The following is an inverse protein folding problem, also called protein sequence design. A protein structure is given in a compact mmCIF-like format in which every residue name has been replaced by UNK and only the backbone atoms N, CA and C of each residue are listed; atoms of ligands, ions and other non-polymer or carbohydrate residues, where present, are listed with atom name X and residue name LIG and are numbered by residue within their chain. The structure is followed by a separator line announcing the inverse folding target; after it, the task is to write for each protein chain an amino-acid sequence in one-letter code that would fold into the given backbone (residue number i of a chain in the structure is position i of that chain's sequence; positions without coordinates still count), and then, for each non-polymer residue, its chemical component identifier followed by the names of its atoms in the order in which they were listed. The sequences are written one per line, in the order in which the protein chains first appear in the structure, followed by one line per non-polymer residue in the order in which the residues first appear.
data_IF_747921306112
#
_entry.id   IF_747921306112
#
_cell.length_a   1.000
_cell.length_b   1.000
_cell.length_c   1.000
_cell.angle_alpha   90.00
_cell.angle_beta   90.00
_cell.angle_gamma   90.00
#
_symmetry.space_group_name_H-M   'P 1'
#
loop_
_entity.id
_entity.type
_entity.pdbx_description
1 polymer ?
#
# COMPACT_ATOMS: atom_id res chain seq x y z
N UNK A 1 9.19 10.34 -0.30
CA UNK A 1 8.31 10.06 0.43
C UNK A 1 8.39 10.36 1.77
N UNK A 2 7.58 9.93 2.73
CA UNK A 2 7.01 10.67 4.09
C UNK A 2 7.83 9.41 4.99
N UNK A 3 7.62 10.01 6.17
CA UNK A 3 8.30 9.29 7.22
C UNK A 3 8.44 7.83 7.27
N UNK A 4 6.79 8.01 7.25
CA UNK A 4 6.30 6.31 7.50
C UNK A 4 6.52 5.29 6.62
N UNK A 5 6.55 6.15 5.58
CA UNK A 5 6.89 5.20 3.91
C UNK A 5 8.41 5.05 4.32
N UNK A 6 9.10 5.65 4.95
CA UNK A 6 10.85 5.10 4.73
C UNK A 6 10.91 4.11 5.71
N UNK A 7 9.48 4.52 6.74
CA UNK A 7 9.92 3.28 7.84
C UNK A 7 9.74 1.81 7.21
N UNK A 8 8.08 1.49 6.96
CA UNK A 8 7.60 0.91 6.30
C UNK A 8 9.20 -0.20 4.99
N UNK A 9 9.80 0.73 4.37
CA UNK A 9 10.47 0.06 3.28
C UNK A 9 11.43 -0.33 3.86
N UNK A 10 12.48 0.44 4.67
CA UNK A 10 13.49 0.36 5.07
C UNK A 10 13.55 -1.10 6.50
N UNK A 11 12.80 -1.16 7.18
CA UNK A 11 12.57 -2.06 8.02
C UNK A 11 11.57 -3.02 7.87
N UNK A 12 11.16 -3.16 6.40
CA UNK A 12 10.58 -4.33 6.10
C UNK A 12 10.38 -4.94 4.82
N UNK A 13 10.01 -3.81 3.70
CA UNK A 13 9.97 -3.97 1.90
C UNK A 13 11.00 -4.12 1.73
N UNK A 14 12.06 -3.38 1.45
CA UNK A 14 13.27 -3.92 1.63
C UNK A 14 14.10 -4.79 1.71
N UNK A 15 13.77 -5.49 2.60
CA UNK A 15 14.55 -6.61 3.23
C UNK A 15 13.69 -8.09 2.41
N UNK A 16 12.68 -7.97 1.54
CA UNK A 16 11.88 -9.32 1.15
C UNK A 16 12.87 -9.74 -0.23
N UNK A 17 12.54 -10.95 -0.69
CA UNK A 17 13.19 -11.51 -1.53
C UNK A 17 12.33 -10.82 -3.06
N UNK A 18 11.21 -10.20 -2.67
CA UNK A 18 10.35 -9.45 -4.06
C UNK A 18 10.63 -8.18 -4.42
N UNK A 19 10.41 -8.08 -6.06
CA UNK A 19 10.21 -6.52 -6.15
C UNK A 19 9.62 -5.94 -5.75
N UNK A 20 9.95 -5.06 -5.10
CA UNK A 20 8.66 -3.97 -4.29
C UNK A 20 9.18 -2.51 -5.31
N UNK A 21 8.41 -2.06 -5.71
CA UNK A 21 8.08 -0.78 -6.76
C UNK A 21 7.76 0.76 -5.61
N UNK A 22 9.06 1.41 -5.49
CA UNK A 22 8.69 2.45 -5.09
C UNK A 22 7.55 3.58 -5.33
N UNK A 23 6.90 4.22 -5.56
CA UNK A 23 5.94 5.25 -6.13
C UNK A 23 5.48 4.99 -7.30
N UNK A 24 5.32 4.15 -7.68
CA UNK A 24 5.04 3.27 -8.75
C UNK A 24 3.92 3.96 -9.85
N UNK A 25 3.64 4.74 -10.80
CA UNK A 25 2.65 4.97 -11.50
C UNK A 25 1.89 3.86 -12.46
N UNK A 26 0.76 3.78 -12.19
CA UNK A 26 -0.05 2.88 -12.33
C UNK A 26 -1.27 3.18 -13.47
N UNK A 27 -1.48 3.76 -14.29
CA UNK A 27 -2.76 4.33 -15.02
C UNK A 27 -1.93 5.38 -14.94
N UNK A 28 -3.05 6.55 -14.90
CA UNK A 28 -2.48 7.96 -13.89
C UNK A 28 -2.57 8.27 -12.53
N UNK A 29 -2.14 7.06 -11.81
CA UNK A 29 -2.07 7.31 -10.48
C UNK A 29 -1.31 6.90 -10.08
N UNK A 30 -0.18 7.34 -8.74
CA UNK A 30 1.05 6.86 -8.05
C UNK A 30 0.48 6.19 -6.79
N UNK A 31 1.04 5.43 -6.81
CA UNK A 31 0.91 4.22 -5.43
C UNK A 31 1.98 4.65 -4.77
N UNK A 32 2.10 4.06 -3.63
CA UNK A 32 3.17 4.21 -2.50
C UNK A 32 4.43 2.86 -3.16
N UNK A 33 3.57 1.85 -2.87
CA UNK A 33 4.87 0.78 -3.07
C UNK A 33 3.60 -0.23 -3.87
N UNK A 34 4.28 -1.33 -5.09
CA UNK A 34 4.09 -2.21 -5.68
C UNK A 34 4.71 -3.04 -5.93
N UNK A 35 3.86 -4.44 -5.65
CA UNK A 35 4.18 -5.87 -5.67
C UNK A 35 3.73 -6.70 -6.68
N UNK A 36 4.47 -6.51 -8.29
CA UNK A 36 3.83 -6.66 -9.44
C UNK A 36 3.63 -8.25 -9.21
N UNK A 37 4.78 -9.17 -8.69
CA UNK A 37 4.80 -10.56 -8.69
C UNK A 37 3.24 -10.98 -7.72
N UNK A 38 2.89 -9.89 -6.73
CA UNK A 38 1.53 -10.47 -6.26
C UNK A 38 0.50 -9.65 -6.26
N UNK A 39 -0.33 -8.52 -7.60
CA UNK A 39 -0.46 -7.49 -7.87
C UNK A 39 -1.22 -6.99 -6.34
N UNK A 40 -0.02 -6.71 -5.80
CA UNK A 40 -0.43 -5.96 -4.44
C UNK A 40 -0.14 -4.30 -4.50
N UNK A 41 -0.93 -3.65 -4.09
CA UNK A 41 -0.36 -2.25 -4.07
C UNK A 41 -0.50 -1.80 -2.35
N UNK A 42 0.38 -1.30 -1.39
CA UNK A 42 0.76 -0.58 -0.14
C UNK A 42 0.13 1.07 -0.35
N UNK A 43 -0.48 0.96 0.31
CA UNK A 43 -0.79 2.54 0.58
C UNK A 43 -0.76 3.40 2.10
N UNK A 44 -0.15 4.21 2.39
CA UNK A 44 -0.12 4.38 3.49
C UNK A 44 -0.47 5.95 3.91
N UNK A 45 -1.70 6.01 4.66
CA UNK A 45 -2.63 7.28 4.62
C UNK A 45 -1.90 8.06 5.69
N UNK A 46 -1.40 9.15 5.22
CA UNK A 46 -1.02 10.38 6.60
C UNK A 46 -1.85 11.20 6.82
N UNK A 47 -3.15 11.24 6.38
CA UNK A 47 -4.17 12.43 6.99
C UNK A 47 -5.63 11.84 7.07
N UNK A 48 -6.04 12.30 7.81
CA UNK A 48 -7.61 11.35 7.52
C UNK A 48 -8.09 12.55 6.25
N UNK A 49 -8.78 11.75 5.28
CA UNK A 49 -9.51 12.37 4.07
C UNK A 49 -10.87 12.21 4.84
N UNK A 50 -11.23 13.13 5.63
CA UNK A 50 -13.14 13.12 5.86
C UNK A 50 -13.25 14.17 4.40
N UNK A 51 -12.63 14.57 3.78
CA UNK A 51 -13.78 15.78 2.93
C UNK A 51 -14.35 14.37 1.76
N UNK A 52 -15.24 14.78 1.59
CA UNK A 52 -16.28 13.98 0.38
C UNK A 52 -15.33 13.84 -0.70
N UNK A 53 -14.93 14.63 -1.03
CA UNK A 53 -13.94 14.94 -2.44
C UNK A 53 -12.69 13.84 -2.55
N UNK A 54 -12.02 13.75 -1.15
CA UNK A 54 -10.93 12.99 -1.00
C UNK A 54 -11.56 11.13 -1.11
N UNK A 55 -12.73 11.10 -0.52
CA UNK A 55 -13.33 9.98 -0.38
C UNK A 55 -13.49 9.01 -1.67
N UNK A 56 -14.25 10.07 -2.56
CA UNK A 56 -14.84 9.82 -3.73
C UNK A 56 -13.35 9.45 -4.92
N UNK A 57 -12.51 10.33 -4.41
CA UNK A 57 -11.33 10.18 -5.48
C UNK A 57 -10.84 8.49 -5.14
N UNK A 58 -10.44 8.61 -3.78
CA UNK A 58 -9.92 7.39 -3.44
C UNK A 58 -11.12 5.79 -4.39
N UNK A 59 -12.25 5.96 -4.14
CA UNK A 59 -13.03 5.21 -4.66
C UNK A 59 -12.95 4.90 -6.08
N UNK A 60 -13.04 6.11 -7.13
CA UNK A 60 -12.87 5.62 -8.07
C UNK A 60 -11.56 4.96 -8.82
N UNK A 61 -9.92 5.63 -7.96
CA UNK A 61 -8.90 4.99 -7.94
C UNK A 61 -9.10 3.72 -7.35
N UNK A 62 -9.38 3.39 -6.28
CA UNK A 62 -8.91 1.87 -6.01
C UNK A 62 -10.20 1.03 -6.89
N UNK A 63 -11.69 1.51 -7.50
CA UNK A 63 -11.82 0.29 -8.52
C UNK A 63 -11.32 0.41 -10.19
N UNK A 64 -10.54 1.33 -10.32
CA UNK A 64 -9.38 1.06 -10.96
C UNK A 64 -8.46 0.16 -10.98
N UNK A 65 -7.87 0.35 -9.96
CA UNK A 65 -6.95 -1.05 -9.36
C UNK A 65 -7.61 -2.17 -9.59
N UNK A 66 -8.73 -2.36 -8.78
CA UNK A 66 -8.98 -3.80 -8.61
C UNK A 66 -9.79 -4.15 -10.08
N UNK A 67 -9.60 -3.01 -11.21
CA UNK A 67 -10.03 -3.97 -12.33
C UNK A 67 -9.45 -4.23 -13.35
N UNK A 68 -8.16 -4.17 -12.48
CA UNK A 68 -6.63 -4.63 -12.98
C UNK A 68 -6.20 -6.06 -12.32
N UNK A 69 -6.84 -6.74 -11.36
CA UNK A 69 -7.17 -7.69 -10.47
C UNK A 69 -5.87 -7.29 -9.35
N UNK A 70 -5.91 -6.02 -9.05
CA UNK A 70 -4.66 -5.52 -8.29
C UNK A 70 -5.52 -5.58 -6.63
N UNK A 71 -4.76 -5.91 -5.97
CA UNK A 71 -5.15 -5.51 -4.28
C UNK A 71 -4.40 -4.63 -3.68
N UNK A 72 -5.18 -3.58 -3.29
CA UNK A 72 -5.14 -2.65 -2.64
C UNK A 72 -4.83 -3.07 -0.66
N UNK A 73 -3.40 -2.80 -0.44
CA UNK A 73 -3.59 -2.89 1.29
C UNK A 73 -3.56 -1.12 1.64
N UNK A 74 -4.17 -0.82 2.81
CA UNK A 74 -3.81 0.44 3.37
C UNK A 74 -3.76 -0.03 4.36
N UNK A 75 -2.50 1.03 5.12
CA UNK A 75 -2.50 1.14 6.54
C UNK A 75 -2.18 2.60 6.96
N UNK A 76 -2.45 3.17 8.06
CA UNK A 76 -2.82 4.46 8.56
C UNK A 76 -0.85 4.74 9.11
N UNK A 77 -0.50 5.77 9.73
CA UNK A 77 0.41 6.32 9.75
C UNK A 77 0.49 5.94 11.49
N UNK A 78 -0.54 5.82 11.94
CA UNK A 78 -0.66 5.50 13.11
C UNK A 78 -0.08 3.96 13.13
N UNK A 79 -0.64 3.09 12.28
CA UNK A 79 -0.18 1.44 12.49
C UNK A 79 1.23 1.26 12.23
N UNK A 80 1.75 2.51 11.17
CA UNK A 80 3.14 1.81 11.24
C UNK A 80 4.19 2.47 12.44
N UNK A 81 3.66 3.74 12.54
CA UNK A 81 4.64 4.17 14.39
C UNK A 81 4.31 3.36 15.13
N UNK A 82 3.38 2.48 15.14
CA UNK A 82 2.93 2.12 16.34
C UNK A 82 2.68 0.39 16.60
N UNK A 83 2.16 0.34 15.19
CA UNK A 83 1.57 -1.34 15.04
C UNK A 83 2.09 -1.74 13.91
N UNK A 84 3.77 -1.95 13.60
CA UNK A 84 4.13 -1.82 12.76
C UNK A 84 4.72 -3.70 12.18
N UNK A 85 4.63 -4.60 13.39
CA UNK A 85 4.47 -5.77 13.60
C UNK A 85 3.87 -6.27 12.92
N UNK A 86 1.88 -6.14 12.90
CA UNK A 86 1.07 -6.23 12.80
C UNK A 86 0.61 -5.95 11.27
N UNK A 87 1.48 -4.84 10.82
CA UNK A 87 1.17 -4.43 9.49
C UNK A 87 2.06 -5.46 8.62
N UNK A 88 3.34 -5.51 9.05
CA UNK A 88 3.96 -6.40 8.27
C UNK A 88 3.21 -8.04 8.05
N UNK A 89 3.14 -8.65 9.42
CA UNK A 89 1.68 -9.39 9.47
C UNK A 89 0.99 -9.90 8.05
N UNK A 90 0.17 -8.79 8.63
CA UNK A 90 -0.71 -8.33 7.44
C UNK A 90 -0.55 -8.43 6.30
N UNK A 91 0.55 -7.72 5.75
CA UNK A 91 1.18 -7.78 4.24
C UNK A 91 1.53 -9.19 3.64
N UNK A 92 1.97 -10.24 5.08
CA UNK A 92 2.83 -11.44 4.58
C UNK A 92 1.27 -11.94 4.24
N UNK A 93 0.43 -12.47 4.89
CA UNK A 93 -0.80 -12.97 4.88
C UNK A 93 -1.51 -12.73 3.94
N UNK A 94 -1.48 -11.83 3.09
CA UNK A 94 -1.85 -11.06 1.40
C UNK A 94 -1.01 -11.71 0.78
N UNK A 95 0.30 -12.19 0.93
CA UNK A 95 1.26 -12.93 -0.07
C UNK A 95 0.65 -14.50 -0.13
N UNK A 96 0.07 -15.10 0.55
CA UNK A 96 0.02 -16.70 0.91
C UNK A 96 -1.64 -16.59 0.55
N UNK A 97 -1.92 -15.59 0.23
CA UNK A 97 -4.22 -15.60 0.04
C UNK A 97 -4.09 -15.74 -1.21
N UNK A 98 -2.59 -14.89 -2.14
CA UNK A 98 -3.20 -15.36 -3.51
C UNK A 98 -2.83 -16.72 -3.84
N UNK A 99 -2.89 -18.15 -3.62
CA UNK A 99 -2.46 -19.24 -3.78
C UNK A 99 -3.38 -20.06 -4.91
#
# INVERSE_FOLDING_TARGET
MTKEERHLWYDFLKQLSLNVHRQKIIGKYIVDFYIASKKIVIEIDGTQHFEKEGIISDTVRDEYLKSLNIKVLRYSNYDINNNLESVCEDILKNFDGNV
#
